data_IF_681330845920
#
_entry.id   IF_681330845920
#
_cell.length_a   1.000
_cell.length_b   1.000
_cell.length_c   1.000
_cell.angle_alpha   90.00
_cell.angle_beta   90.00
_cell.angle_gamma   90.00
#
_symmetry.space_group_name_H-M   'P 1'
#
loop_
_entity.id
_entity.type
_entity.pdbx_description
1 polymer ?
#
# COMPACT_ATOMS: atom_id res chain seq x y z
N UNK A 1 -0.13 9.11 -26.28
CA UNK A 1 0.91 9.39 -25.25
C UNK A 1 2.04 8.52 -25.19
N UNK A 2 2.97 8.26 -25.20
CA UNK A 2 4.34 7.57 -24.86
C UNK A 2 4.81 8.11 -23.29
N UNK A 3 3.72 7.80 -22.28
CA UNK A 3 4.07 8.01 -20.57
C UNK A 3 5.53 7.64 -20.98
N UNK A 4 6.39 8.59 -20.44
CA UNK A 4 7.71 8.33 -20.03
C UNK A 4 7.91 7.27 -19.64
N UNK A 5 9.33 6.55 -19.80
CA UNK A 5 9.37 5.28 -19.37
C UNK A 5 9.99 5.61 -17.70
N UNK A 6 9.17 4.89 -17.00
CA UNK A 6 9.37 5.09 -15.81
C UNK A 6 10.14 3.96 -15.55
N UNK A 7 11.08 4.39 -14.88
CA UNK A 7 11.99 3.18 -14.14
C UNK A 7 11.75 2.47 -13.07
N UNK A 8 10.56 1.73 -13.65
CA UNK A 8 9.63 0.70 -12.63
C UNK A 8 10.45 -0.01 -12.10
N UNK A 9 11.21 -0.43 -11.15
CA UNK A 9 11.65 -2.00 -10.73
C UNK A 9 10.51 -2.54 -9.62
N UNK A 10 9.52 -3.79 -10.37
CA UNK A 10 8.60 -4.28 -9.81
C UNK A 10 8.90 -4.69 -8.49
N UNK A 11 10.70 -5.17 -8.02
CA UNK A 11 10.98 -5.28 -6.46
C UNK A 11 10.95 -4.82 -5.58
N UNK A 12 11.31 -3.30 -5.80
CA UNK A 12 11.22 -2.52 -4.98
C UNK A 12 10.50 -1.65 -4.86
N UNK A 13 9.21 -1.70 -6.03
CA UNK A 13 7.86 -1.28 -5.68
C UNK A 13 7.04 -1.85 -4.89
N UNK A 14 7.38 -3.11 -5.26
CA UNK A 14 6.51 -4.14 -3.79
C UNK A 14 6.66 -4.23 -2.73
N UNK A 15 8.16 -3.61 -2.27
CA UNK A 15 8.57 -3.74 -0.74
C UNK A 15 7.95 -2.17 -0.17
N UNK A 16 8.35 -1.13 -1.17
CA UNK A 16 7.70 -0.01 -0.51
C UNK A 16 5.92 -0.01 -0.35
N UNK A 17 5.24 -0.85 -1.77
CA UNK A 17 3.92 -0.89 -0.87
C UNK A 17 3.79 -1.69 0.43
N UNK A 18 4.13 -2.50 0.44
CA UNK A 18 4.23 -3.24 2.14
C UNK A 18 4.71 -2.40 2.91
N UNK A 19 5.88 -1.91 2.46
CA UNK A 19 6.31 -1.19 4.18
C UNK A 19 5.31 0.16 4.35
N UNK A 20 4.63 0.76 3.55
CA UNK A 20 4.04 2.15 3.60
C UNK A 20 3.04 1.54 4.06
N UNK A 21 2.47 0.51 3.78
CA UNK A 21 1.02 -0.15 4.16
C UNK A 21 1.28 -0.55 5.84
N UNK A 22 2.23 -1.06 6.06
CA UNK A 22 2.55 -1.42 7.40
C UNK A 22 2.82 -0.66 8.21
N UNK A 23 3.81 0.39 7.45
CA UNK A 23 4.10 1.47 8.52
C UNK A 23 2.91 2.34 8.90
N UNK A 24 1.90 2.80 8.12
CA UNK A 24 0.17 3.54 7.97
C UNK A 24 0.00 2.64 9.37
N UNK A 25 -0.42 1.26 9.52
CA UNK A 25 -1.06 0.69 10.00
C UNK A 25 -0.35 0.76 11.85
N UNK A 26 1.03 0.76 11.69
CA UNK A 26 1.68 1.25 13.14
C UNK A 26 1.53 2.45 13.56
N UNK A 27 1.77 3.42 12.82
CA UNK A 27 1.27 4.99 12.71
C UNK A 27 0.00 5.14 13.30
N UNK A 28 -0.96 4.50 13.11
CA UNK A 28 -2.25 4.29 13.39
C UNK A 28 -2.96 3.52 14.54
N UNK A 29 -2.42 3.03 14.87
CA UNK A 29 -2.41 2.09 16.04
C UNK A 29 -1.75 3.03 17.53
N UNK A 30 -0.03 3.29 17.00
CA UNK A 30 0.66 4.33 17.79
C UNK A 30 -0.36 5.97 18.03
N UNK A 31 -0.48 6.20 17.68
CA UNK A 31 -1.21 7.34 17.80
C UNK A 31 -2.49 7.46 18.63
N UNK A 32 -3.28 6.46 18.88
CA UNK A 32 -4.23 5.85 19.16
C UNK A 32 -4.08 6.60 20.87
N UNK A 33 -3.33 6.52 21.18
CA UNK A 33 -2.61 6.41 22.53
C UNK A 33 -2.76 8.40 23.30
N UNK A 34 -2.48 8.82 22.24
CA UNK A 34 -2.84 10.47 21.99
C UNK A 34 -4.39 10.95 21.90
N UNK A 35 -5.08 9.68 21.87
CA UNK A 35 -6.80 10.47 21.59
C UNK A 35 -7.30 11.39 22.90
N UNK A 36 -7.14 10.69 24.23
CA UNK A 36 -7.23 11.60 25.28
C UNK A 36 -5.95 11.72 25.54
N UNK A 37 -5.69 12.99 24.74
CA UNK A 37 -4.09 13.68 25.73
C UNK A 37 -3.86 14.92 25.09
N UNK A 38 -3.52 16.03 25.98
CA UNK A 38 -2.66 17.51 25.80
C UNK A 38 -2.34 17.22 24.23
N UNK A 39 -2.12 16.29 23.71
CA UNK A 39 -1.16 16.22 22.43
C UNK A 39 -2.18 15.81 21.65
N UNK A 40 -3.56 16.15 21.36
CA UNK A 40 -4.30 15.52 20.80
C UNK A 40 -4.35 15.74 19.50
N UNK A 41 -3.21 17.06 18.96
CA UNK A 41 -2.96 17.04 17.47
C UNK A 41 -2.16 15.80 17.00
N UNK A 42 -1.49 15.27 17.64
CA UNK A 42 -0.64 14.26 17.01
C UNK A 42 -1.55 13.16 16.89
N UNK A 43 -2.70 12.98 17.77
CA UNK A 43 -3.59 12.19 17.09
C UNK A 43 -3.96 12.34 15.83
N UNK A 44 -4.80 13.64 15.72
CA UNK A 44 -5.24 14.07 14.18
C UNK A 44 -4.64 13.72 12.78
N UNK A 45 -3.01 15.01 13.13
CA UNK A 45 -2.26 14.62 11.88
C UNK A 45 -1.99 13.10 11.84
N UNK A 46 -1.61 12.37 12.98
CA UNK A 46 -1.22 10.42 12.49
C UNK A 46 -2.30 9.98 12.29
N UNK A 47 -3.80 10.38 12.77
CA UNK A 47 -4.40 9.70 12.03
C UNK A 47 -4.65 9.93 10.52
N UNK A 48 -4.89 11.33 10.07
CA UNK A 48 -4.74 11.52 8.62
C UNK A 48 -3.23 11.07 7.59
N UNK A 49 -2.01 11.34 8.29
CA UNK A 49 -0.94 10.11 7.85
C UNK A 49 -0.76 8.80 7.53
N UNK A 50 -1.75 8.07 8.17
CA UNK A 50 -2.05 6.97 8.41
C UNK A 50 -3.26 6.35 7.22
N UNK A 51 -3.73 7.37 7.00
CA UNK A 51 -4.66 7.40 6.25
C UNK A 51 -4.16 7.48 4.79
N UNK A 52 -3.19 8.48 4.28
CA UNK A 52 -2.70 8.46 3.19
C UNK A 52 -2.14 7.53 3.25
N UNK A 53 -1.11 6.85 4.14
CA UNK A 53 -0.49 6.04 4.31
C UNK A 53 -1.00 4.77 3.86
N UNK A 54 -1.85 4.09 3.96
CA UNK A 54 -2.88 2.81 4.09
C UNK A 54 -3.50 2.94 2.57
N UNK A 55 -4.48 4.09 2.35
CA UNK A 55 -5.04 4.57 1.51
C UNK A 55 -4.21 4.22 0.10
N UNK A 56 -3.24 4.74 0.01
CA UNK A 56 -2.07 5.56 -0.52
C UNK A 56 -1.94 3.93 -1.63
N UNK A 57 -1.52 3.08 0.02
CA UNK A 57 -0.39 2.04 -0.39
C UNK A 57 -1.60 0.53 -1.14
N UNK A 58 -2.76 0.72 -0.77
CA UNK A 58 -3.82 0.31 -1.41
C UNK A 58 -4.18 0.61 -3.17
N UNK A 59 -4.43 1.75 -3.55
CA UNK A 59 -4.22 2.28 -4.67
C UNK A 59 -3.18 1.94 -5.68
N UNK A 60 -1.86 1.78 -4.91
CA UNK A 60 -0.64 1.73 -5.57
C UNK A 60 -0.42 0.02 -5.71
N UNK A 61 -1.05 -0.53 -4.48
CA UNK A 61 -1.32 -1.99 -4.62
C UNK A 61 -1.84 -2.71 -5.86
N UNK A 62 -2.99 -2.27 -6.01
CA UNK A 62 -4.30 -2.10 -7.42
C UNK A 62 -3.33 -1.77 -8.91
N UNK A 63 -2.59 -0.81 -9.53
CA UNK A 63 -2.21 -0.32 -10.31
C UNK A 63 -0.57 -1.59 -10.58
N UNK A 64 -0.26 -1.99 -9.56
CA UNK A 64 0.95 -1.74 -9.64
C UNK A 64 1.19 -3.22 -10.47
N UNK A 65 0.13 -4.32 -10.56
CA UNK A 65 0.22 -5.48 -11.58
C UNK A 65 0.10 -5.22 -12.91
N UNK A 66 -0.94 -3.91 -13.30
CA UNK A 66 -0.97 -3.06 -14.15
C UNK A 66 0.51 -2.14 -15.03
N UNK A 67 1.30 -1.66 -13.86
CA UNK A 67 2.14 -1.43 -14.51
C UNK A 67 3.16 -2.24 -14.52
N UNK A 68 3.43 -3.01 -14.16
CA UNK A 68 4.46 -4.07 -14.53
C UNK A 68 4.20 -5.25 -15.64
N UNK A 69 2.93 -4.80 -16.08
CA UNK A 69 2.37 -5.84 -17.17
C UNK A 69 3.15 -5.19 -18.31
N UNK A 70 2.59 -3.35 -18.01
CA UNK A 70 2.73 -2.71 -19.23
C UNK A 70 4.38 -2.26 -19.66
N UNK A 71 5.17 -2.17 -18.70
CA UNK A 71 6.43 -1.87 -18.48
C UNK A 71 7.55 -3.53 -19.03
N UNK A 72 7.26 -4.19 -18.29
CA UNK A 72 7.73 -5.38 -18.48
C UNK A 72 6.89 -7.19 -19.20
N UNK A 73 6.42 -6.65 -20.64
CA UNK A 73 5.43 -7.67 -20.98
C UNK A 73 6.38 -8.99 -21.27
N UNK A 74 7.35 -8.76 -21.69
CA UNK A 74 8.58 -9.90 -22.23
C UNK A 74 8.76 -10.89 -20.51
N UNK A 75 8.88 -10.24 -19.70
CA UNK A 75 9.51 -10.62 -18.41
C UNK A 75 8.56 -11.06 -17.55
N UNK A 76 6.74 -10.67 -17.65
CA UNK A 76 6.64 -10.80 -16.88
C UNK A 76 6.07 -11.88 -15.78
N UNK A 77 6.07 -13.16 -16.83
CA UNK A 77 6.01 -13.85 -15.84
C UNK A 77 7.21 -14.42 -14.53
N UNK A 78 8.30 -14.13 -15.27
CA UNK A 78 9.97 -13.94 -14.13
C UNK A 78 9.13 -13.30 -12.83
N UNK A 79 8.08 -12.20 -13.00
CA UNK A 79 7.93 -10.85 -11.60
C UNK A 79 6.64 -11.27 -10.98
N UNK A 80 6.37 -12.58 -11.53
CA UNK A 80 4.62 -12.87 -11.01
C UNK A 80 4.74 -12.58 -9.23
N UNK A 81 6.00 -13.47 -9.03
CA UNK A 81 6.11 -13.01 -7.29
C UNK A 81 5.77 -11.81 -6.78
N UNK A 82 6.94 -10.80 -7.10
CA UNK A 82 6.65 -9.62 -6.79
C UNK A 82 5.55 -9.07 -7.56
N UNK A 83 4.71 -9.38 -8.05
CA UNK A 83 3.22 -9.33 -8.31
C UNK A 83 2.30 -9.31 -7.23
N UNK A 84 2.25 -10.78 -6.95
CA UNK A 84 1.26 -11.33 -5.97
C UNK A 84 1.84 -10.10 -4.56
N UNK A 85 3.48 -10.51 -4.30
CA UNK A 85 3.35 -9.79 -3.36
C UNK A 85 3.19 -8.36 -3.29
N UNK A 86 3.62 -7.60 -4.37
CA UNK A 86 2.79 -6.02 -3.95
C UNK A 86 1.17 -6.13 -4.14
N UNK A 87 0.68 -7.35 -4.48
CA UNK A 87 -0.97 -7.22 -4.10
C UNK A 87 -1.38 -7.74 -2.98
N UNK A 88 -0.52 -8.23 -1.91
CA UNK A 88 -0.77 -8.48 -0.87
C UNK A 88 -1.88 -7.17 0.18
N UNK A 89 -1.41 -5.98 0.26
CA UNK A 89 -1.87 -5.03 1.36
C UNK A 89 -3.83 -5.35 0.45
N UNK A 90 -4.05 -4.84 -0.80
CA UNK A 90 -5.37 -5.09 -1.33
C UNK A 90 -6.09 -6.45 -0.73
N UNK A 91 -5.47 -7.61 -1.29
CA UNK A 91 -5.78 -8.77 -0.86
C UNK A 91 -6.50 -8.91 0.78
N UNK A 92 -5.32 -8.69 1.47
CA UNK A 92 -5.26 -8.46 2.74
C UNK A 92 -6.83 -7.56 3.25
N UNK A 93 -7.22 -6.35 2.54
CA UNK A 93 -8.22 -5.56 2.91
C UNK A 93 -9.52 -6.09 2.52
N UNK A 94 -9.29 -6.54 1.29
CA UNK A 94 -10.73 -7.02 0.54
C UNK A 94 -11.03 -8.47 1.62
N UNK A 95 -9.93 -9.08 1.74
CA UNK A 95 -10.76 -10.26 3.03
C UNK A 95 -10.80 -9.92 4.17
N UNK A 96 -10.71 -9.03 4.67
CA UNK A 96 -10.57 -8.21 6.07
C UNK A 96 -12.53 -7.48 5.73
N UNK A 97 -12.57 -7.08 4.72
CA UNK A 97 -14.18 -6.25 4.32
C UNK A 97 -14.97 -7.96 4.34
N UNK A 98 -14.59 -8.57 3.34
CA UNK A 98 -15.84 -9.74 3.62
C UNK A 98 -15.91 -10.56 4.65
N UNK A 99 -14.90 -10.35 5.62
CA UNK A 99 -15.12 -11.20 6.84
C UNK A 99 -15.87 -10.97 7.59
N UNK A 100 -15.93 -9.38 7.51
CA UNK A 100 -16.56 -8.28 8.70
C UNK A 100 -17.55 -8.25 8.48
N UNK A 101 -18.10 -8.34 7.29
CA UNK A 101 -19.36 -8.27 6.75
C UNK A 101 -20.65 -10.13 6.99
N UNK A 102 -20.00 -10.62 7.47
CA UNK A 102 -20.53 -12.28 7.74
C UNK A 102 -20.70 -12.47 9.05
#
# INVERSE_FOLDING_TARGET
>A
MKVSKLIYNPKWAAILIIGICLAGMLIGNYVERYRISNYRWIYEYGKLINFIMVFGSLGWSFFHPLVVWSNNKHKWKKLLIWILIGSIPLIYFITMMIVVEI
#
